data_IF_439752716454
#
_entry.id   IF_439752716454
#
_cell.length_a   1.000
_cell.length_b   1.000
_cell.length_c   1.000
_cell.angle_alpha   90.00
_cell.angle_beta   90.00
_cell.angle_gamma   90.00
#
_symmetry.space_group_name_H-M   'P 1'
#
loop_
_entity.id
_entity.type
_entity.pdbx_description
1 polymer ?
#
# COMPACT_ATOMS: atom_id res chain seq x y z
N UNK A 1 39.02 47.03 -2.35
CA UNK A 1 38.18 46.13 -2.51
C UNK A 1 37.86 45.41 -1.38
N UNK A 2 36.56 45.66 -1.00
CA UNK A 2 35.68 45.18 0.30
C UNK A 2 34.97 43.54 -0.80
N UNK A 3 35.43 42.63 -0.40
CA UNK A 3 34.84 41.55 -1.11
C UNK A 3 34.45 41.30 0.86
N UNK A 4 32.79 40.84 0.94
CA UNK A 4 31.47 41.06 1.58
C UNK A 4 32.14 39.50 2.17
N UNK A 5 32.48 39.76 3.62
CA UNK A 5 32.22 38.80 4.60
C UNK A 5 30.97 38.09 5.04
N UNK A 6 29.69 38.49 4.17
CA UNK A 6 28.44 37.48 4.39
C UNK A 6 28.42 36.52 3.93
N UNK A 7 28.92 35.49 3.40
CA UNK A 7 28.30 34.20 2.32
C UNK A 7 29.48 33.03 3.48
N UNK A 8 30.24 33.23 4.32
CA UNK A 8 30.92 32.45 4.89
C UNK A 8 30.17 31.81 6.21
N UNK A 9 29.07 31.86 6.91
CA UNK A 9 28.47 31.67 7.82
C UNK A 9 26.90 30.61 7.45
N UNK A 10 26.82 30.87 6.07
CA UNK A 10 25.89 30.03 5.62
C UNK A 10 26.04 28.63 5.06
N UNK A 11 27.51 28.19 5.23
CA UNK A 11 28.01 26.47 4.94
C UNK A 11 28.38 25.83 6.35
N UNK A 12 28.51 26.63 7.63
CA UNK A 12 28.82 26.10 9.03
C UNK A 12 27.39 25.99 9.70
N UNK A 13 26.60 25.57 9.30
CA UNK A 13 25.52 25.05 9.80
C UNK A 13 26.13 23.42 10.09
N UNK A 14 26.00 23.21 11.36
CA UNK A 14 26.67 22.33 12.09
C UNK A 14 26.20 21.01 11.44
N UNK A 15 27.03 20.19 10.87
CA UNK A 15 27.13 18.65 10.87
C UNK A 15 26.38 18.08 11.92
N UNK A 16 26.85 18.81 12.74
CA UNK A 16 26.47 18.11 14.52
C UNK A 16 24.62 17.93 15.09
N UNK A 17 24.18 18.37 14.18
CA UNK A 17 22.98 18.51 14.76
C UNK A 17 21.60 18.13 13.60
N UNK A 18 21.69 17.09 12.73
CA UNK A 18 21.09 17.04 11.44
C UNK A 18 19.85 15.69 11.64
N UNK A 19 18.95 16.24 11.32
CA UNK A 19 17.97 15.11 11.70
C UNK A 19 17.72 14.18 10.61
N UNK A 20 18.35 12.80 10.50
CA UNK A 20 18.02 12.21 10.12
C UNK A 20 16.02 11.71 9.29
N UNK A 21 16.24 12.70 8.33
CA UNK A 21 15.15 13.08 7.71
C UNK A 21 14.70 11.37 6.64
N UNK A 22 16.08 11.08 5.64
CA UNK A 22 15.91 9.76 5.39
C UNK A 22 15.39 8.89 5.98
N UNK A 23 15.42 8.56 7.11
CA UNK A 23 15.06 7.70 8.06
C UNK A 23 13.92 7.59 8.31
N UNK A 24 13.07 9.33 8.55
CA UNK A 24 11.46 9.22 8.65
C UNK A 24 10.85 9.15 7.54
N UNK A 25 11.43 9.44 6.73
CA UNK A 25 10.29 9.62 5.17
C UNK A 25 10.64 7.97 5.40
N UNK A 26 11.79 7.27 5.22
CA UNK A 26 11.77 5.71 4.64
C UNK A 26 10.52 4.94 5.85
N UNK A 27 10.30 5.57 6.78
CA UNK A 27 9.56 4.71 8.13
C UNK A 27 7.79 5.25 7.42
N UNK A 28 7.43 6.27 7.27
CA UNK A 28 6.74 6.88 6.64
C UNK A 28 6.23 6.02 5.48
N UNK A 29 7.24 6.39 4.08
CA UNK A 29 7.15 5.25 3.05
C UNK A 29 6.40 4.07 3.18
N UNK A 30 7.34 3.36 4.58
CA UNK A 30 6.95 1.84 4.88
C UNK A 30 5.16 1.57 5.62
N UNK A 31 5.07 2.50 6.29
CA UNK A 31 3.19 2.71 6.88
C UNK A 31 2.49 2.77 5.36
N UNK A 32 2.90 3.51 4.49
CA UNK A 32 2.10 4.12 3.00
C UNK A 32 2.28 2.92 2.48
N UNK A 33 3.01 1.99 2.12
CA UNK A 33 3.19 1.19 1.72
C UNK A 33 2.55 -0.76 2.13
N UNK A 34 2.54 -0.81 3.42
CA UNK A 34 1.42 -1.51 4.76
C UNK A 34 0.13 -0.81 4.48
N UNK A 35 -0.62 -0.06 4.50
CA UNK A 35 -1.67 0.90 3.31
C UNK A 35 -1.91 0.41 2.34
N UNK A 36 -1.24 0.16 1.59
CA UNK A 36 -1.53 -0.19 0.17
C UNK A 36 -1.85 -1.83 0.37
N UNK A 37 -0.77 -2.20 0.90
CA UNK A 37 -0.90 -3.74 0.58
C UNK A 37 -2.28 -4.02 1.23
N UNK A 38 -2.80 -3.68 2.66
CA UNK A 38 -3.98 -3.95 3.29
C UNK A 38 -5.46 -3.50 2.58
N UNK A 39 -5.42 -2.21 1.64
CA UNK A 39 -6.34 -2.35 0.80
C UNK A 39 -6.15 -2.97 0.00
N UNK A 40 -5.36 -3.50 -1.12
CA UNK A 40 -5.10 -4.35 -1.69
C UNK A 40 -5.67 -6.34 -1.58
N UNK A 41 -5.79 -5.91 -0.50
CA UNK A 41 -6.50 -7.02 0.48
C UNK A 41 -7.93 -7.31 0.42
N UNK A 42 -8.67 -5.88 0.54
CA UNK A 42 -9.84 -5.65 0.48
C UNK A 42 -10.59 -6.29 -0.54
N UNK A 43 -10.94 -7.13 -0.13
CA UNK A 43 -12.35 -7.37 -1.74
C UNK A 43 -13.40 -6.94 -2.33
N UNK A 44 -13.03 -5.79 -3.10
CA UNK A 44 -14.22 -4.86 -3.49
C UNK A 44 -15.22 -5.16 -4.53
N UNK A 45 -15.24 -6.37 -4.87
CA UNK A 45 -16.40 -7.17 -5.42
C UNK A 45 -16.01 -6.78 -7.11
N UNK A 46 -14.33 -5.69 -7.58
CA UNK A 46 -13.59 -5.72 -8.95
C UNK A 46 -12.82 -7.04 -9.22
N UNK A 47 -13.17 -7.45 -10.23
CA UNK A 47 -11.68 -8.41 -10.89
C UNK A 47 -10.54 -7.78 -10.89
N UNK A 48 -9.49 -8.17 -10.24
CA UNK A 48 -8.17 -7.95 -10.19
C UNK A 48 -7.57 -9.12 -10.80
N UNK A 49 -6.32 -8.95 -11.51
CA UNK A 49 -4.94 -10.09 -11.62
C UNK A 49 -4.38 -10.56 -10.36
N UNK A 50 -3.98 -9.63 -9.15
CA UNK A 50 -3.72 -9.89 -8.10
C UNK A 50 -4.39 -10.69 -7.62
N UNK A 51 -5.56 -10.84 -7.29
CA UNK A 51 -6.85 -11.71 -6.88
C UNK A 51 -6.16 -13.10 -6.72
N UNK A 52 -5.39 -13.25 -7.91
CA UNK A 52 -4.83 -14.60 -8.01
C UNK A 52 -3.60 -15.24 -7.65
N UNK A 53 -3.19 -13.85 -7.20
CA UNK A 53 -1.24 -14.15 -6.61
C UNK A 53 -0.95 -15.17 -5.59
N UNK A 54 -1.99 -15.00 -4.49
CA UNK A 54 -1.87 -16.35 -3.64
C UNK A 54 -2.49 -17.46 -4.00
N UNK A 55 -2.74 -17.54 -4.76
CA UNK A 55 -3.27 -19.11 -5.37
C UNK A 55 -1.76 -19.58 -6.17
N UNK A 56 -1.73 -20.90 -5.43
CA UNK A 56 -0.77 -21.70 -5.99
C UNK A 56 -1.26 -22.97 -6.76
N UNK A 57 -0.92 -23.68 -7.45
CA UNK A 57 -1.11 -24.75 -8.47
C UNK A 57 0.22 -25.78 -8.17
N UNK A 58 -0.47 -27.04 -8.18
CA UNK A 58 0.40 -28.15 -7.88
C UNK A 58 0.66 -28.66 -9.49
N UNK A 59 1.21 -27.78 -10.33
CA UNK A 59 2.10 -28.26 -11.69
C UNK A 59 3.20 -29.27 -11.60
N UNK A 60 2.83 -29.96 -12.21
CA UNK A 60 4.25 -30.92 -12.14
C UNK A 60 5.27 -31.33 -11.08
N UNK A 61 4.57 -31.61 -10.31
CA UNK A 61 4.77 -31.81 -8.51
C UNK A 61 5.59 -30.75 -7.91
N UNK A 62 5.74 -29.79 -8.56
CA UNK A 62 5.68 -28.12 -7.59
C UNK A 62 4.75 -26.50 -7.36
N UNK A 63 4.73 -26.62 -6.68
CA UNK A 63 3.79 -25.35 -5.89
C UNK A 63 4.10 -24.48 -6.98
N UNK A 64 3.52 -24.03 -8.09
CA UNK A 64 3.83 -22.67 -9.14
C UNK A 64 1.86 -21.90 -9.05
N UNK A 65 2.94 -20.68 -9.12
CA UNK A 65 1.92 -19.33 -9.04
C UNK A 65 0.68 -19.33 -10.50
N UNK A 66 -0.15 -19.12 -10.31
CA UNK A 66 -1.11 -19.23 -11.63
C UNK A 66 -0.68 -18.36 -12.67
N UNK A 67 -0.07 -17.53 -12.37
CA UNK A 67 1.08 -16.42 -13.70
C UNK A 67 1.58 -17.12 -14.48
N UNK A 68 2.31 -18.46 -14.09
CA UNK A 68 3.12 -19.34 -14.22
C UNK A 68 2.84 -20.91 -15.49
N UNK A 69 1.35 -21.18 -15.25
CA UNK A 69 0.84 -21.69 -15.91
C UNK A 69 -0.78 -21.64 -17.07
N UNK A 70 -0.72 -20.28 -16.82
CA UNK A 70 -1.59 -19.74 -17.69
C UNK A 70 -1.63 -18.16 -17.56
N UNK A 71 -2.40 -17.30 -18.59
CA UNK A 71 -2.68 -16.01 -19.11
C UNK A 71 -3.71 -16.02 -18.22
N UNK A 72 -4.26 -14.70 -17.65
CA UNK A 72 -5.07 -13.95 -16.75
C UNK A 72 -5.21 -12.69 -17.34
N UNK A 73 -6.35 -12.58 -17.80
CA UNK A 73 -7.14 -11.49 -18.18
C UNK A 73 -8.34 -11.20 -17.17
N UNK A 74 -8.57 -9.61 -17.41
CA UNK A 74 -9.50 -8.97 -16.80
C UNK A 74 -10.86 -8.56 -17.96
N UNK A 75 -11.13 -8.97 -18.64
CA UNK A 75 -12.16 -8.70 -19.98
C UNK A 75 -13.14 -7.95 -19.34
N UNK A 76 -13.92 -7.71 -18.48
CA UNK A 76 -14.89 -7.16 -17.50
C UNK A 76 -14.35 -7.04 -16.09
N UNK A 77 -14.99 -5.61 -15.31
CA UNK A 77 -14.66 -5.55 -14.21
C UNK A 77 -15.22 -6.55 -12.81
N UNK A 78 -15.77 -7.65 -13.28
CA UNK A 78 -16.49 -8.93 -12.62
C UNK A 78 -16.30 -9.69 -13.15
N UNK A 79 -15.46 -10.09 -14.24
CA UNK A 79 -15.28 -11.43 -14.73
C UNK A 79 -13.18 -11.15 -14.92
N UNK A 80 -12.64 -12.37 -14.20
CA UNK A 80 -11.29 -12.64 -14.43
C UNK A 80 -11.19 -13.56 -15.27
N UNK A 81 -10.90 -14.32 -16.35
CA UNK A 81 -10.24 -15.10 -16.78
C UNK A 81 -9.04 -15.78 -17.31
N UNK A 82 -8.84 -17.13 -17.11
CA UNK A 82 -7.17 -17.72 -16.85
C UNK A 82 -7.55 -18.43 -18.05
N UNK A 83 -6.45 -18.26 -19.42
CA UNK A 83 -6.03 -19.42 -20.64
C UNK A 83 -4.97 -20.19 -20.18
N UNK A 84 -5.46 -21.59 -19.48
CA UNK A 84 -4.49 -22.25 -19.44
C UNK A 84 -3.44 -23.04 -20.41
N UNK A 85 -2.19 -22.70 -20.44
CA UNK A 85 -1.54 -23.18 -21.18
C UNK A 85 -1.75 -24.83 -22.05
N UNK A 86 -1.38 -25.48 -20.58
CA UNK A 86 -1.56 -26.93 -20.95
C UNK A 86 -3.06 -27.43 -20.46
N UNK A 87 -3.36 -28.26 -21.39
CA UNK A 87 -5.12 -28.65 -21.12
C UNK A 87 -4.80 -29.67 -19.92
N UNK A 88 -3.56 -30.58 -19.36
CA UNK A 88 -3.58 -31.05 -18.17
C UNK A 88 -3.73 -30.46 -16.79
N UNK A 89 -3.25 -28.93 -17.10
CA UNK A 89 -3.49 -28.71 -15.65
C UNK A 89 -4.62 -28.13 -15.12
N UNK A 90 -5.59 -28.28 -16.46
CA UNK A 90 -7.01 -26.97 -16.19
C UNK A 90 -7.82 -27.85 -14.88
N UNK A 91 -7.76 -28.98 -14.57
CA UNK A 91 -8.56 -29.45 -13.29
C UNK A 91 -7.72 -29.09 -11.85
N UNK A 92 -6.74 -29.01 -12.33
CA UNK A 92 -5.53 -28.50 -11.00
C UNK A 92 -5.92 -27.03 -10.82
N UNK A 93 -6.03 -25.96 -11.27
CA UNK A 93 -6.02 -24.83 -11.59
C UNK A 93 -7.54 -24.64 -10.72
N UNK A 94 -8.24 -25.17 -11.27
CA UNK A 94 -9.92 -25.39 -10.84
C UNK A 94 -9.50 -25.63 -9.49
N UNK A 95 -9.29 -26.74 -9.24
CA UNK A 95 -9.13 -27.09 -7.71
C UNK A 95 -8.59 -26.34 -7.09
N UNK A 96 -7.16 -25.85 -7.69
CA UNK A 96 -6.45 -24.60 -6.37
C UNK A 96 -7.37 -23.31 -6.01
N UNK A 97 -7.72 -22.99 -7.41
CA UNK A 97 -9.15 -21.99 -7.47
C UNK A 97 -10.30 -21.99 -5.93
N UNK A 98 -10.98 -23.23 -6.21
CA UNK A 98 -11.93 -23.84 -5.38
C UNK A 98 -11.00 -23.51 -3.84
N UNK A 99 -9.92 -24.58 -3.50
CA UNK A 99 -9.32 -24.38 -2.20
C UNK A 99 -9.20 -23.32 -1.63
N UNK A 100 -8.76 -22.28 -2.25
CA UNK A 100 -8.04 -20.76 -2.03
C UNK A 100 -9.01 -19.71 -1.31
N UNK A 101 -10.16 -20.35 -1.25
CA UNK A 101 -10.98 -19.76 -0.20
C UNK A 101 -11.41 -18.28 -0.85
N UNK A 102 -11.38 -18.45 -2.11
CA UNK A 102 -11.82 -17.00 -2.84
C UNK A 102 -14.04 -16.91 -2.96
N UNK A 103 -14.05 -18.09 -2.47
CA UNK A 103 -15.73 -18.13 -3.22
C UNK A 103 -16.04 -17.82 -4.29
N UNK A 104 -15.20 -18.30 -4.80
CA UNK A 104 -15.65 -18.05 -6.57
C UNK A 104 -15.70 -19.33 -7.26
N UNK A 105 -17.03 -19.49 -8.08
CA UNK A 105 -17.30 -20.69 -9.01
C UNK A 105 -16.53 -20.38 -9.62
N UNK A 106 -15.61 -21.38 -10.31
CA UNK A 106 -14.71 -21.20 -11.59
C UNK A 106 -15.99 -22.34 -12.71
N UNK A 107 -15.74 -21.84 -14.02
CA UNK A 107 -16.57 -22.03 -14.83
C UNK A 107 -15.38 -22.78 -15.79
N UNK A 108 -15.10 -24.15 -16.67
CA UNK A 108 -14.56 -23.88 -17.67
C UNK A 108 -15.13 -24.46 -18.70
N UNK A 109 -13.90 -24.23 -19.81
CA UNK A 109 -14.81 -24.02 -20.86
C UNK A 109 -13.43 -24.27 -21.88
N UNK A 110 -12.96 -25.35 -21.82
CA UNK A 110 -11.65 -26.21 -22.75
C UNK A 110 -10.19 -25.57 -21.95
N UNK A 111 -9.72 -24.46 -22.42
CA UNK A 111 -8.50 -24.54 -21.65
C UNK A 111 -8.51 -23.07 -20.94
N UNK A 112 -9.85 -22.42 -21.28
CA UNK A 112 -10.29 -21.15 -20.68
C UNK A 112 -11.19 -21.35 -19.31
N UNK A 113 -10.84 -21.23 -18.34
CA UNK A 113 -11.65 -20.72 -16.90
C UNK A 113 -11.95 -19.54 -16.84
N UNK A 114 -13.35 -19.25 -16.41
CA UNK A 114 -14.02 -18.30 -16.16
C UNK A 114 -14.46 -18.12 -14.91
N UNK A 115 -13.87 -16.75 -14.19
CA UNK A 115 -14.01 -16.75 -13.11
C UNK A 115 -15.04 -15.69 -12.33
N UNK A 116 -16.60 -15.87 -12.43
CA UNK A 116 -17.92 -14.52 -12.21
C UNK A 116 -17.29 -14.27 -10.86
N UNK A 117 -17.20 -12.87 -10.55
CA UNK A 117 -17.36 -12.62 -9.05
C UNK A 117 -18.49 -11.80 -8.52
N UNK A 118 -19.30 -12.55 -7.43
CA UNK A 118 -20.29 -12.19 -7.11
C UNK A 118 -20.41 -10.66 -6.64
N UNK A 119 -21.20 -9.90 -6.87
CA UNK A 119 -21.82 -8.97 -6.82
C UNK A 119 -21.71 -8.65 -4.90
N UNK A 120 -20.95 -7.41 -4.24
CA UNK A 120 -21.70 -7.24 -3.27
C UNK A 120 -22.69 -6.48 -2.53
N UNK A 121 -23.20 -7.10 -1.39
CA UNK A 121 -24.57 -6.44 -1.07
C UNK A 121 -23.86 -5.00 -0.58
N UNK A 122 -25.45 -4.13 -0.72
CA UNK A 122 -25.05 -2.83 0.19
C UNK A 122 -24.66 -2.36 1.61
N UNK A 123 -24.74 -3.68 2.43
CA UNK A 123 -24.43 -3.93 3.82
C UNK A 123 -22.96 -4.59 4.03
N UNK A 124 -22.61 -5.51 2.65
CA UNK A 124 -20.94 -5.57 2.64
C UNK A 124 -20.19 -4.66 2.16
N UNK A 125 -20.49 -3.78 1.78
CA UNK A 125 -19.72 -2.38 0.85
C UNK A 125 -19.21 -1.64 2.26
N UNK A 126 -21.12 -1.39 2.80
CA UNK A 126 -20.61 -0.66 4.60
C UNK A 126 -19.40 -1.05 5.24
N UNK A 127 -19.62 -2.62 5.04
CA UNK A 127 -18.78 -3.11 6.70
C UNK A 127 -16.84 -2.69 5.76
N UNK A 128 -16.89 -3.13 4.51
CA UNK A 128 -15.57 -3.05 3.93
C UNK A 128 -15.15 -1.09 4.20
N UNK A 129 -16.04 -0.52 3.55
CA UNK A 129 -15.47 0.53 3.41
C UNK A 129 -15.16 1.08 5.14
N UNK A 130 -15.97 0.44 6.35
CA UNK A 130 -15.49 0.59 7.73
C UNK A 130 -14.07 0.06 7.92
N UNK A 131 -13.86 -0.93 7.46
CA UNK A 131 -12.70 -1.92 6.93
C UNK A 131 -11.44 -0.74 7.13
N UNK A 132 -11.53 -0.36 5.31
CA UNK A 132 -10.95 0.73 5.19
C UNK A 132 -10.38 1.69 6.07
N UNK A 133 -11.65 1.94 6.35
CA UNK A 133 -11.46 3.78 7.33
C UNK A 133 -10.48 3.08 8.83
N UNK A 134 -10.80 1.88 9.07
CA UNK A 134 -9.95 1.67 10.46
C UNK A 134 -8.16 1.07 9.82
N UNK A 135 -8.26 0.84 8.81
CA UNK A 135 -6.86 0.62 8.09
C UNK A 135 -6.23 1.97 7.58
N UNK A 136 -6.64 3.10 7.68
CA UNK A 136 -6.59 4.48 7.04
C UNK A 136 -5.99 4.75 8.42
N UNK A 137 -7.19 4.88 9.44
CA UNK A 137 -6.61 5.38 10.94
C UNK A 137 -4.95 4.48 11.74
N UNK A 138 -5.23 3.59 11.18
CA UNK A 138 -3.99 3.09 11.78
C UNK A 138 -2.68 3.15 10.74
N UNK A 139 -2.34 3.57 9.60
CA UNK A 139 -1.72 4.32 8.84
C UNK A 139 -1.39 5.97 9.38
N UNK A 140 -2.85 6.27 9.88
CA UNK A 140 -2.33 7.93 10.70
C UNK A 140 -1.53 7.45 11.92
N UNK A 141 -1.83 7.17 12.86
CA UNK A 141 -1.42 6.57 13.82
C UNK A 141 0.23 6.08 13.89
N UNK A 142 0.48 5.79 12.66
CA UNK A 142 2.05 4.95 12.48
C UNK A 142 2.31 6.17 12.25
N UNK A 143 1.92 7.39 11.10
CA UNK A 143 2.84 8.63 10.84
C UNK A 143 2.51 9.49 11.86
N UNK A 144 1.83 9.35 13.21
CA UNK A 144 1.88 10.45 14.57
C UNK A 144 2.85 10.12 15.17
N UNK A 145 3.38 8.58 14.91
CA UNK A 145 4.45 7.85 15.89
C UNK A 145 6.01 8.79 15.47
N UNK A 146 6.12 8.33 14.56
CA UNK A 146 7.30 8.63 13.36
C UNK A 146 6.89 10.22 13.29
N UNK A 147 6.53 11.12 13.72
CA UNK A 147 6.19 12.06 13.59
C UNK A 147 7.15 12.96 15.25
N UNK A 148 6.05 12.18 16.10
CA UNK A 148 7.00 12.07 17.41
C UNK A 148 7.93 11.63 17.75
N UNK A 149 8.47 10.73 17.12
CA UNK A 149 9.87 10.41 17.47
C UNK A 149 10.99 11.10 16.50
N UNK A 150 10.48 12.22 16.14
CA UNK A 150 11.56 12.95 14.86
C UNK A 150 11.18 14.22 15.71
N UNK A 151 9.92 14.86 16.28
CA UNK A 151 10.12 16.07 17.06
C UNK A 151 10.75 15.75 18.55
N UNK A 152 11.08 14.38 18.89
CA UNK A 152 11.34 14.18 20.08
C UNK A 152 13.36 14.15 19.95
N UNK A 153 13.65 13.99 18.56
CA UNK A 153 15.27 13.96 17.97
C UNK A 153 15.63 15.31 18.37
N UNK A 154 14.39 16.42 17.87
CA UNK A 154 14.99 18.14 17.46
C UNK A 154 14.82 18.44 19.12
N UNK A 155 13.85 18.12 20.00
CA UNK A 155 14.00 18.19 21.26
C UNK A 155 15.18 18.08 22.05
N UNK A 156 15.96 16.58 21.72
CA UNK A 156 16.93 16.81 22.67
C UNK A 156 18.13 17.27 21.23
N UNK A 157 18.27 17.12 20.16
CA UNK A 157 19.37 18.31 19.69
C UNK A 157 19.24 19.38 20.25
N UNK A 158 17.91 20.13 20.97
CA UNK A 158 17.87 21.44 21.70
C UNK A 158 18.52 21.41 23.04
N UNK A 159 18.25 20.36 23.37
CA UNK A 159 19.25 20.57 25.17
C UNK A 159 20.35 20.20 24.45
N UNK A 160 20.93 19.63 23.70
CA UNK A 160 22.49 19.40 23.54
C UNK A 160 23.42 20.79 22.56
N UNK A 161 22.68 21.90 22.76
CA UNK A 161 22.87 23.07 22.20
C UNK A 161 22.50 23.92 20.36
N UNK A 162 21.46 22.91 19.97
CA UNK A 162 21.07 23.75 18.96
C UNK A 162 20.04 25.14 19.07
N UNK A 163 20.39 25.55 17.95
CA UNK A 163 19.60 27.30 17.97
C UNK A 163 18.15 27.12 17.79
N UNK A 164 17.69 28.01 18.35
CA UNK A 164 16.13 27.73 18.53
C UNK A 164 15.47 28.50 16.43
N UNK A 165 16.41 29.06 15.90
CA UNK A 165 16.03 29.00 14.42
C UNK A 165 15.72 27.76 13.92
N UNK A 166 16.66 27.10 14.24
CA UNK A 166 17.28 25.51 13.77
C UNK A 166 15.86 24.81 14.23
N UNK A 167 15.79 24.53 15.61
CA UNK A 167 14.65 24.14 16.21
C UNK A 167 13.64 24.01 15.06
N UNK A 168 13.07 25.03 14.69
CA UNK A 168 12.06 25.48 14.60
C UNK A 168 12.05 24.89 12.82
N UNK A 169 13.02 25.32 12.51
CA UNK A 169 13.04 24.88 11.16
C UNK A 169 12.96 22.84 10.83
N UNK A 170 13.68 22.50 11.84
CA UNK A 170 12.90 21.16 11.67
C UNK A 170 12.06 20.64 12.05
N UNK A 171 11.33 21.36 13.34
CA UNK A 171 9.82 21.39 13.85
C UNK A 171 9.38 21.45 12.30
N UNK A 172 9.52 22.52 11.63
CA UNK A 172 8.37 22.81 10.50
C UNK A 172 8.53 21.74 9.13
N UNK A 173 10.00 21.27 9.11
CA UNK A 173 10.23 19.99 8.04
C UNK A 173 8.83 19.18 8.55
N UNK A 174 9.78 18.54 9.70
CA UNK A 174 8.91 17.21 10.03
C UNK A 174 7.28 17.22 10.02
N UNK A 175 6.43 18.63 10.66
CA UNK A 175 4.86 19.24 10.59
C UNK A 175 4.74 18.96 9.20
N UNK A 176 5.38 19.22 7.88
CA UNK A 176 5.14 19.42 6.59
C UNK A 176 5.21 18.18 5.97
N UNK A 177 6.37 17.55 6.31
CA UNK A 177 6.21 15.72 5.80
C UNK A 177 5.18 15.16 6.38
N UNK A 178 4.70 15.46 7.58
CA UNK A 178 3.80 14.56 7.96
C UNK A 178 2.04 14.77 7.69
N UNK A 179 2.19 16.05 7.58
CA UNK A 179 1.06 16.80 6.57
C UNK A 179 0.34 16.19 5.00
N UNK A 180 1.71 16.12 4.49
CA UNK A 180 2.05 15.30 3.33
C UNK A 180 1.27 13.88 3.44
N UNK A 181 1.75 13.15 4.21
CA UNK A 181 1.47 12.01 4.64
C UNK A 181 0.12 11.40 4.81
N UNK A 182 -0.22 12.43 5.60
CA UNK A 182 -1.43 12.64 6.16
C UNK A 182 -2.49 12.74 4.60
N UNK A 183 -2.35 13.84 4.00
CA UNK A 183 -3.32 13.85 2.88
C UNK A 183 -3.20 12.60 2.01
N UNK A 184 -1.94 12.10 1.49
CA UNK A 184 -2.33 10.79 0.92
C UNK A 184 -2.36 9.68 1.40
N UNK A 185 -3.18 9.61 2.79
CA UNK A 185 -3.62 8.38 3.27
C UNK A 185 -5.30 8.71 3.10
N UNK A 186 -5.80 9.85 3.01
CA UNK A 186 -7.03 10.36 3.13
C UNK A 186 -7.10 10.21 1.52
N UNK A 187 -6.63 10.64 0.62
CA UNK A 187 -6.77 10.62 -0.84
C UNK A 187 -6.49 9.16 -0.89
N UNK A 188 -5.87 8.31 -1.12
CA UNK A 188 -5.93 6.49 -1.31
C UNK A 188 -7.26 6.28 -0.22
N UNK A 189 -7.60 6.23 0.78
CA UNK A 189 -8.93 5.78 1.63
C UNK A 189 -10.13 6.34 0.79
N UNK A 190 -10.12 7.82 0.15
CA UNK A 190 -11.15 7.84 -0.24
C UNK A 190 -11.21 7.48 -1.75
N UNK A 191 -10.21 7.46 -2.73
CA UNK A 191 -10.32 6.47 -3.97
C UNK A 191 -10.88 4.72 -3.53
N UNK A 192 -10.49 4.47 -2.18
CA UNK A 192 -11.11 3.18 -1.96
C UNK A 192 -12.26 2.94 -1.41
N UNK A 193 -12.90 4.00 -0.97
CA UNK A 193 -14.15 3.65 -0.39
C UNK A 193 -14.72 3.93 -1.89
N UNK A 194 -15.09 5.20 -2.87
CA UNK A 194 -15.25 5.06 -4.08
C UNK A 194 -15.18 3.49 -4.86
N UNK A 195 -13.97 3.16 -4.89
CA UNK A 195 -13.95 2.06 -5.30
C UNK A 195 -14.84 0.76 -4.99
N UNK A 196 -14.79 0.34 -3.92
CA UNK A 196 -15.67 -0.01 -2.93
C UNK A 196 -17.49 0.19 -3.32
N UNK A 197 -17.62 1.55 -3.25
CA UNK A 197 -18.98 2.20 -3.83
C UNK A 197 -19.90 1.92 -5.09
N UNK A 198 -18.62 2.03 -5.84
CA UNK A 198 -19.00 2.05 -7.44
C UNK A 198 -19.40 0.06 -8.22
N UNK A 199 -20.38 0.52 -8.69
CA UNK A 199 -21.10 -1.14 -9.03
C UNK A 199 -20.85 -1.34 -10.25
#
# INVERSE_FOLDING_TARGET
RQMCIRDRKSTEMSEEFELDVDDLTRRMDGAMSALKSEFASLRTGRASSSMLDPVMVEAYGNKTPINQVGTVNVPEPRMVTINVWDKSLVELVDKAIRESGLGINPQMNGTLIMLPIPELNEERRRELSKVAAQYAEQARISIRNIRKDGMDQVKKYKSDGMSEDDQKFWEGEVQEMTDDYVKRIDSLLHTKQDEIMQV
#
